data_IF_986411852980
#
_entry.id   IF_986411852980
#
_cell.length_a   1.000
_cell.length_b   1.000
_cell.length_c   1.000
_cell.angle_alpha   90.00
_cell.angle_beta   90.00
_cell.angle_gamma   90.00
#
_symmetry.space_group_name_H-M   'P 1'
#
loop_
_entity.id
_entity.type
_entity.pdbx_description
1 polymer ?
#
# COMPACT_ATOMS: atom_id res chain seq x y z
N UNK A 1 29.65 -17.73 -6.14
CA UNK A 1 28.92 -16.64 -6.81
C UNK A 1 27.61 -16.76 -6.36
N UNK A 2 27.12 -15.58 -7.21
CA UNK A 2 26.23 -14.96 -6.23
C UNK A 2 24.75 -15.62 -6.30
N UNK A 3 24.12 -16.04 -5.63
CA UNK A 3 22.73 -16.95 -5.89
C UNK A 3 21.28 -15.93 -5.36
N UNK A 4 20.68 -15.90 -6.38
CA UNK A 4 18.99 -15.37 -6.39
C UNK A 4 17.82 -16.15 -5.74
N UNK A 5 17.25 -15.58 -5.21
CA UNK A 5 16.34 -16.34 -4.63
C UNK A 5 14.92 -15.88 -4.63
N UNK A 6 14.07 -15.98 -4.89
CA UNK A 6 12.05 -15.41 -4.92
C UNK A 6 11.83 -16.21 -4.05
N UNK A 7 11.09 -15.46 -3.14
CA UNK A 7 10.75 -15.87 -2.00
C UNK A 7 8.55 -15.42 -2.23
N UNK A 8 8.11 -16.18 -1.82
CA UNK A 8 6.38 -15.73 -1.40
C UNK A 8 6.60 -15.10 -0.02
N UNK A 9 6.04 -13.93 -0.03
CA UNK A 9 6.04 -13.47 1.37
C UNK A 9 4.17 -12.99 1.39
N UNK A 10 4.27 -12.09 2.34
CA UNK A 10 2.57 -11.73 2.89
C UNK A 10 2.58 -10.32 1.96
N UNK A 11 1.62 -9.53 1.78
CA UNK A 11 1.27 -8.72 1.01
C UNK A 11 0.18 -8.73 0.15
N UNK A 12 0.05 -7.40 -0.78
CA UNK A 12 -0.51 -7.57 -1.92
C UNK A 12 -0.06 -6.36 -3.06
N UNK A 13 -0.64 -7.00 -4.12
CA UNK A 13 -0.43 -6.18 -5.34
C UNK A 13 -1.28 -5.14 -5.95
N UNK A 14 -1.66 -4.37 -6.64
CA UNK A 14 -2.94 -4.09 -6.74
C UNK A 14 -2.56 -2.80 -8.64
N UNK A 15 -3.09 -2.97 -8.84
CA UNK A 15 -3.30 -1.85 -10.65
C UNK A 15 -3.06 -0.47 -10.17
N UNK A 16 -2.63 0.13 -9.23
CA UNK A 16 -2.40 1.43 -9.52
C UNK A 16 -0.95 2.01 -9.32
N UNK A 17 -0.86 2.87 -10.25
CA UNK A 17 0.18 3.65 -9.82
C UNK A 17 0.49 5.07 -9.63
N UNK A 18 1.94 5.35 -9.42
CA UNK A 18 1.47 7.26 -8.58
C UNK A 18 0.92 8.03 -9.32
N UNK A 19 0.35 8.69 -8.55
CA UNK A 19 -0.49 9.79 -9.07
C UNK A 19 0.55 11.29 -9.77
N UNK A 20 1.55 11.01 -9.29
CA UNK A 20 2.28 11.92 -9.91
C UNK A 20 3.85 11.56 -9.79
N UNK A 21 4.42 11.67 -11.52
CA UNK A 21 5.79 10.87 -11.29
C UNK A 21 6.63 11.73 -10.18
N UNK A 22 6.48 12.69 -9.99
CA UNK A 22 7.74 13.33 -8.68
C UNK A 22 7.44 12.63 -7.45
N UNK A 23 6.69 11.66 -7.38
CA UNK A 23 7.21 11.13 -6.21
C UNK A 23 7.73 9.69 -6.27
N UNK A 24 8.64 9.81 -7.51
CA UNK A 24 9.51 8.70 -7.35
C UNK A 24 10.93 8.91 -6.91
N UNK A 25 11.12 8.00 -5.50
CA UNK A 25 12.55 8.38 -5.86
C UNK A 25 13.74 7.48 -6.46
N UNK A 26 13.81 6.42 -7.25
CA UNK A 26 14.74 6.19 -8.54
C UNK A 26 14.12 6.70 -9.77
N UNK A 27 14.73 7.66 -9.90
CA UNK A 27 14.56 8.32 -11.34
C UNK A 27 14.86 7.60 -12.62
N UNK A 28 15.97 6.35 -12.23
CA UNK A 28 16.40 5.65 -13.44
C UNK A 28 15.09 4.77 -13.61
N UNK A 29 14.65 3.88 -12.84
CA UNK A 29 13.57 2.89 -12.48
C UNK A 29 12.48 3.65 -13.04
N UNK A 30 11.91 4.63 -12.65
CA UNK A 30 10.71 5.60 -12.20
C UNK A 30 9.74 4.89 -11.43
N UNK A 31 10.44 3.98 -10.18
CA UNK A 31 9.92 3.64 -9.00
C UNK A 31 9.70 4.40 -7.62
N UNK A 32 9.16 3.98 -6.94
CA UNK A 32 8.81 5.13 -5.80
C UNK A 32 8.79 3.60 -4.68
N UNK A 33 9.95 4.13 -4.06
CA UNK A 33 10.06 2.65 -2.77
C UNK A 33 10.08 3.37 -1.34
N UNK A 34 9.67 2.79 -0.18
CA UNK A 34 10.18 3.21 1.32
C UNK A 34 9.80 1.77 1.65
N UNK A 35 10.77 2.27 2.80
CA UNK A 35 10.99 1.02 3.81
C UNK A 35 10.02 1.71 5.09
N UNK A 36 9.24 0.64 5.61
CA UNK A 36 9.22 1.14 7.00
C UNK A 36 7.81 2.57 6.56
N UNK A 37 6.75 1.95 5.69
CA UNK A 37 5.97 3.47 5.59
C UNK A 37 4.86 3.20 6.62
N UNK A 38 4.15 4.48 6.68
CA UNK A 38 2.45 4.38 7.35
C UNK A 38 2.11 4.50 6.06
N UNK A 39 1.00 3.99 5.96
CA UNK A 39 -0.35 4.01 4.71
C UNK A 39 -1.56 4.34 5.82
N UNK A 40 -2.02 5.55 4.94
CA UNK A 40 -3.06 6.70 4.95
C UNK A 40 -4.19 6.01 4.22
N UNK A 41 -5.13 5.43 4.59
CA UNK A 41 -6.47 4.59 3.51
C UNK A 41 -7.37 5.53 3.89
N UNK A 42 -7.75 6.70 2.99
CA UNK A 42 -9.25 7.56 2.64
C UNK A 42 -10.28 6.96 1.53
N UNK A 43 -11.39 6.84 2.12
CA UNK A 43 -12.19 6.58 0.35
C UNK A 43 -12.96 7.50 -0.07
N UNK A 44 -12.46 8.94 0.19
CA UNK A 44 -13.15 10.04 -0.70
C UNK A 44 -11.87 10.53 -1.41
N UNK A 45 -11.70 11.59 -2.28
CA UNK A 45 -11.39 12.64 -2.73
C UNK A 45 -10.01 13.43 -1.98
N UNK A 46 -9.18 13.91 -2.28
CA UNK A 46 -8.33 14.67 -1.23
C UNK A 46 -8.12 16.17 -2.23
N UNK A 47 -8.33 16.83 -1.65
CA UNK A 47 -8.60 18.18 -2.94
C UNK A 47 -7.50 18.91 -1.80
N UNK A 48 -7.89 19.61 -0.41
CA UNK A 48 -6.94 20.55 0.28
C UNK A 48 -6.26 19.55 1.49
N UNK A 49 -5.44 20.76 1.50
CA UNK A 49 -4.36 20.37 2.87
C UNK A 49 -5.07 20.35 4.51
N UNK A 50 -6.30 21.19 4.10
CA UNK A 50 -6.56 21.30 5.54
C UNK A 50 -7.00 20.41 6.11
N UNK A 51 -7.27 18.95 5.68
CA UNK A 51 -7.58 18.13 6.09
C UNK A 51 -6.63 16.96 6.13
N UNK A 52 -5.68 17.12 5.66
CA UNK A 52 -4.81 16.15 5.77
C UNK A 52 -3.81 16.50 6.83
N UNK A 53 -3.08 18.11 7.01
CA UNK A 53 -2.71 18.57 7.98
C UNK A 53 -2.29 18.05 9.18
N UNK A 54 -3.42 17.61 9.76
CA UNK A 54 -3.42 16.94 11.36
C UNK A 54 -2.92 15.72 11.49
N UNK A 55 -2.86 14.92 10.09
CA UNK A 55 -2.23 13.45 10.09
C UNK A 55 -0.71 13.45 9.52
N UNK A 56 -0.65 14.90 8.58
CA UNK A 56 0.84 15.19 8.19
C UNK A 56 1.86 15.53 8.84
N UNK A 57 1.41 16.36 10.42
CA UNK A 57 2.19 16.96 11.02
C UNK A 57 3.34 15.58 11.88
N UNK A 58 2.08 14.80 12.47
CA UNK A 58 2.82 13.50 12.98
C UNK A 58 3.84 12.98 12.38
N UNK A 59 3.41 12.76 11.27
CA UNK A 59 4.19 11.87 10.24
C UNK A 59 5.65 12.05 9.98
N UNK A 60 5.75 13.47 9.58
CA UNK A 60 7.11 14.14 9.11
C UNK A 60 7.47 14.16 10.99
N UNK A 61 7.07 14.43 12.06
CA UNK A 61 8.29 13.90 12.81
C UNK A 61 8.39 12.77 13.31
N UNK A 62 8.12 11.79 12.89
CA UNK A 62 8.45 10.58 12.98
C UNK A 62 9.85 9.91 12.33
N UNK A 63 9.56 11.15 11.46
CA UNK A 63 10.71 10.89 10.21
C UNK A 63 10.63 9.66 9.20
N UNK A 64 9.22 9.11 9.02
CA UNK A 64 8.96 7.81 8.50
C UNK A 64 8.08 8.09 7.24
N UNK A 65 8.33 7.32 6.04
CA UNK A 65 7.28 7.61 4.61
C UNK A 65 5.72 7.71 5.17
N UNK A 66 4.82 7.96 4.17
CA UNK A 66 3.83 8.17 4.19
C UNK A 66 3.53 7.07 2.80
N UNK A 67 2.39 6.42 2.18
CA UNK A 67 1.74 6.57 1.14
C UNK A 67 0.12 6.62 1.48
N UNK A 68 0.16 7.51 0.70
CA UNK A 68 -1.72 8.26 0.51
C UNK A 68 -2.22 6.69 -0.46
N UNK A 69 -3.29 6.59 0.25
CA UNK A 69 -4.54 5.64 -0.53
C UNK A 69 -5.23 6.00 -0.55
N UNK A 70 -6.10 6.59 -1.50
CA UNK A 70 -7.09 7.18 -1.58
C UNK A 70 -8.35 6.98 -2.70
N UNK A 71 -9.57 7.89 -2.64
CA UNK A 71 -10.34 7.67 -4.18
C UNK A 71 -9.19 8.53 -5.57
N UNK A 72 -8.70 9.69 -4.94
CA UNK A 72 -8.07 10.41 -5.62
C UNK A 72 -6.93 11.45 -4.77
N UNK A 73 -6.20 12.19 -5.33
CA UNK A 73 -5.64 13.43 -4.69
C UNK A 73 -5.16 14.10 -5.70
N UNK A 74 -6.06 15.14 -5.84
CA UNK A 74 -6.08 16.31 -6.79
C UNK A 74 -5.66 17.81 -6.30
N UNK A 75 -5.56 19.10 -7.21
CA UNK A 75 -6.02 20.24 -6.39
C UNK A 75 -5.10 20.86 -5.84
N UNK A 76 -4.49 21.53 -5.15
CA UNK A 76 -4.01 22.22 -3.76
C UNK A 76 -2.74 21.35 -3.25
N UNK A 77 -4.11 20.12 -2.63
CA UNK A 77 -3.85 18.56 -1.80
C UNK A 77 -2.24 18.20 -2.88
N UNK A 78 -2.88 17.97 -3.92
CA UNK A 78 -1.57 17.15 -4.75
C UNK A 78 -0.50 18.16 -4.65
N UNK A 79 -0.30 19.23 -5.41
CA UNK A 79 0.44 20.41 -5.45
C UNK A 79 1.22 20.64 -4.15
N UNK A 80 1.04 20.76 -3.53
CA UNK A 80 1.25 20.86 -1.79
C UNK A 80 1.97 19.56 -1.70
N UNK A 81 2.00 18.60 -1.91
CA UNK A 81 2.17 17.37 -1.12
C UNK A 81 3.83 17.03 -2.03
N UNK A 82 3.56 17.37 -3.51
CA UNK A 82 4.45 17.35 -4.56
C UNK A 82 5.55 18.01 -4.42
N UNK A 83 5.56 19.40 -3.91
CA UNK A 83 6.48 20.52 -3.59
C UNK A 83 7.03 19.87 -2.74
N UNK A 84 6.58 19.73 -1.23
CA UNK A 84 7.29 19.30 -0.36
C UNK A 84 8.06 18.09 -0.21
N UNK A 85 7.76 17.33 -1.13
CA UNK A 85 8.47 16.57 -1.56
C UNK A 85 9.47 16.49 -2.75
N UNK A 86 9.77 17.51 -2.89
CA UNK A 86 10.65 17.76 -4.20
C UNK A 86 11.78 18.56 -3.26
N UNK A 87 11.16 19.03 -2.02
CA UNK A 87 12.07 19.98 -0.79
C UNK A 87 12.85 19.21 0.38
N UNK A 88 12.52 17.78 -0.12
CA UNK A 88 12.46 16.69 0.69
C UNK A 88 11.98 16.88 2.54
N UNK A 89 10.93 17.64 2.40
CA UNK A 89 10.45 18.09 3.59
C UNK A 89 9.41 16.80 4.10
N UNK A 90 9.13 16.04 3.29
CA UNK A 90 7.94 14.65 3.29
C UNK A 90 8.76 13.57 2.52
N UNK A 91 8.47 12.89 2.89
CA UNK A 91 8.72 11.25 2.16
C UNK A 91 7.31 10.48 2.14
N UNK A 92 6.57 10.78 0.80
CA UNK A 92 5.42 10.99 0.63
C UNK A 92 5.42 10.74 -0.65
N UNK A 93 3.97 9.32 -0.78
CA UNK A 93 3.34 9.39 -2.13
C UNK A 93 1.77 8.65 -2.16
N UNK A 94 1.24 9.24 -3.38
CA UNK A 94 0.11 9.03 -3.47
C UNK A 94 -0.39 8.07 -4.39
N UNK A 95 -1.27 7.12 -4.48
CA UNK A 95 -1.92 6.39 -5.30
C UNK A 95 -3.25 6.41 -5.22
N UNK A 96 -4.09 6.11 -6.56
CA UNK A 96 -5.79 5.65 -6.29
C UNK A 96 -6.12 4.07 -5.38
N UNK A 97 -6.77 4.48 -4.58
CA UNK A 97 -7.53 3.10 -3.99
C UNK A 97 -7.86 2.17 -5.51
N UNK A 98 -7.62 0.63 -5.72
CA UNK A 98 -8.31 0.01 -6.23
C UNK A 98 -9.74 0.14 -6.41
N UNK A 99 -10.20 -0.57 -7.47
CA UNK A 99 -11.81 -0.44 -7.91
C UNK A 99 -12.20 0.52 -7.85
N UNK A 100 -13.83 0.43 -7.76
CA UNK A 100 -14.74 1.85 -8.21
C UNK A 100 -16.12 1.32 -7.32
N UNK A 101 -16.69 2.30 -6.83
CA UNK A 101 -17.90 2.41 -5.69
C UNK A 101 -17.42 1.82 -4.61
N UNK A 102 -18.87 0.70 -4.48
CA UNK A 102 -18.53 -0.18 -3.54
C UNK A 102 -17.56 -1.06 -3.23
N UNK A 103 -17.22 -1.11 -4.72
CA UNK A 103 -16.02 -2.55 -4.23
C UNK A 103 -14.77 -1.58 -3.85
N UNK A 104 -14.63 -0.74 -4.44
CA UNK A 104 -13.40 -0.07 -3.92
C UNK A 104 -13.35 0.40 -2.27
N UNK A 105 -14.34 0.90 -1.36
CA UNK A 105 -14.90 0.75 -0.01
C UNK A 105 -14.49 -0.88 0.51
N UNK A 106 -14.71 -1.45 -0.32
CA UNK A 106 -14.60 -3.39 0.45
C UNK A 106 -13.09 -3.73 0.29
N UNK A 107 -12.52 -3.06 -1.08
CA UNK A 107 -11.04 -3.54 -1.30
C UNK A 107 -9.94 -1.87 -0.32
N UNK A 108 -10.31 -0.87 -0.21
CA UNK A 108 -10.02 -0.44 0.88
C UNK A 108 -9.66 -1.09 2.57
N UNK A 109 -11.07 -1.40 2.75
CA UNK A 109 -10.61 -2.53 4.06
C UNK A 109 -10.07 -3.83 4.03
N UNK A 110 -10.01 -4.25 2.77
CA UNK A 110 -8.80 -5.41 2.65
C UNK A 110 -7.66 -4.95 2.83
N UNK A 111 -7.53 -3.60 2.13
CA UNK A 111 -5.74 -3.27 2.34
C UNK A 111 -5.62 -2.86 3.90
N UNK A 112 -6.75 -2.33 4.73
CA UNK A 112 -6.63 -2.11 6.00
C UNK A 112 -6.36 -3.39 7.40
N UNK A 113 -6.80 -4.38 6.56
CA UNK A 113 -6.87 -5.36 7.97
C UNK A 113 -5.34 -6.02 7.44
N UNK A 114 -5.00 -6.10 6.03
CA UNK A 114 -3.65 -6.29 5.91
C UNK A 114 -2.36 -5.64 6.24
N UNK A 115 -2.82 -4.15 5.86
CA UNK A 115 -1.78 -3.58 6.97
C UNK A 115 -1.52 -3.07 8.79
N UNK A 116 -3.04 -3.66 9.24
CA UNK A 116 -2.95 -3.23 10.66
C UNK A 116 -3.65 -1.97 10.50
N UNK A 117 -4.36 -0.71 9.61
CA UNK A 117 -4.54 0.04 9.67
C UNK A 117 -6.62 0.44 9.52
N UNK A 118 -6.44 1.72 9.57
CA UNK A 118 -8.20 2.16 9.68
C UNK A 118 -8.58 2.74 8.46
N UNK A 119 -9.85 2.21 7.89
CA UNK A 119 -10.67 3.22 6.63
C UNK A 119 -10.76 4.16 7.25
N UNK A 120 -10.50 5.76 6.84
CA UNK A 120 -10.99 6.83 7.54
C UNK A 120 -12.73 7.11 6.28
N UNK A 121 -13.41 6.19 6.46
CA UNK A 121 -14.96 6.45 6.08
C UNK A 121 -16.05 7.30 6.55
N UNK A 122 -16.09 8.49 5.65
CA UNK A 122 -16.67 9.84 6.32
C UNK A 122 -18.46 8.86 6.16
N UNK A 123 -18.55 7.88 5.66
CA UNK A 123 -19.93 6.82 5.86
C UNK A 123 -19.95 6.80 7.16
N UNK A 124 -18.90 6.25 7.93
CA UNK A 124 -19.35 5.68 9.12
C UNK A 124 -18.96 6.53 10.10
N UNK A 125 -18.64 7.88 9.88
CA UNK A 125 -18.50 9.47 10.45
C UNK A 125 -16.95 9.59 10.69
N UNK A 126 -16.30 8.96 10.01
CA UNK A 126 -14.84 8.92 10.66
C UNK A 126 -14.31 9.87 9.62
N UNK A 127 -13.59 11.30 10.27
CA UNK A 127 -13.26 12.06 8.99
C UNK A 127 -11.50 11.92 9.02
N UNK A 128 -10.87 12.37 8.02
CA UNK A 128 -9.81 12.41 7.81
C UNK A 128 -8.58 13.00 8.76
N UNK A 129 -9.04 14.05 8.85
CA UNK A 129 -8.38 15.00 9.71
C UNK A 129 -8.30 14.51 11.69
N UNK A 130 -9.33 13.59 11.22
CA UNK A 130 -9.43 12.79 12.88
C UNK A 130 -8.68 11.68 13.47
N UNK A 131 -7.65 10.82 12.02
CA UNK A 131 -6.88 9.84 12.12
C UNK A 131 -5.38 10.01 12.78
N UNK A 132 -5.26 9.58 13.47
CA UNK A 132 -3.88 9.63 14.79
C UNK A 132 -3.13 8.35 14.17
N UNK A 133 -1.49 8.67 14.50
CA UNK A 133 -1.01 7.59 13.64
C UNK A 133 -0.80 6.33 13.99
N UNK A 134 -1.66 5.69 15.23
CA UNK A 134 -1.88 4.43 15.59
C UNK A 134 -3.00 3.83 14.15
N UNK A 135 -3.70 4.76 13.40
CA UNK A 135 -4.91 4.25 13.07
C UNK A 135 -4.29 4.26 11.70
N UNK A 136 -2.67 4.30 11.08
CA UNK A 136 -2.74 4.43 9.92
C UNK A 136 -1.93 2.75 9.80
N UNK A 137 -2.25 2.23 8.14
CA UNK A 137 -1.56 0.40 8.26
C UNK A 137 -0.28 0.89 7.85
N UNK A 138 0.76 -0.22 8.10
CA UNK A 138 2.04 -0.33 8.11
C UNK A 138 2.25 -1.67 7.54
N UNK A 139 4.05 -1.46 6.88
CA UNK A 139 3.85 -2.65 6.54
C UNK A 139 5.51 -2.30 6.19
N UNK A 140 6.58 -3.39 5.94
CA UNK A 140 7.96 -3.25 5.46
C UNK A 140 8.58 -2.71 4.61
N UNK A 141 7.88 -2.70 3.13
CA UNK A 141 8.22 -2.11 2.07
C UNK A 141 6.86 -1.78 1.16
N UNK A 142 6.76 -0.58 0.50
CA UNK A 142 6.00 -0.87 -0.47
C UNK A 142 6.94 -0.48 -1.78
N UNK A 143 6.49 -0.62 -2.97
CA UNK A 143 7.00 -0.20 -4.35
C UNK A 143 5.92 0.43 -4.89
N UNK A 144 6.11 1.72 -5.47
CA UNK A 144 5.04 2.20 -6.64
C UNK A 144 5.69 2.43 -8.41
N UNK A 145 5.19 1.77 -8.91
CA UNK A 145 5.60 2.40 -10.51
C UNK A 145 4.33 3.09 -11.23
N UNK A 146 4.58 3.30 -12.37
CA UNK A 146 3.61 3.76 -13.51
C UNK A 146 2.26 2.97 -13.11
N UNK A 147 1.93 1.75 -12.63
CA UNK A 147 0.71 1.14 -13.41
C UNK A 147 0.94 0.19 -11.93
N UNK A 148 1.47 -0.12 -10.89
CA UNK A 148 1.19 -1.26 -9.79
C UNK A 148 1.28 -0.22 -8.75
N UNK A 149 1.03 -1.26 -7.33
CA UNK A 149 1.45 -0.49 -5.85
C UNK A 149 1.82 -1.73 -5.41
N UNK A 150 2.53 -2.38 -4.76
CA UNK A 150 3.34 -3.12 -4.24
C UNK A 150 3.25 -3.12 -2.70
N UNK A 151 2.90 -3.93 -2.28
CA UNK A 151 2.84 -3.51 -0.27
C UNK A 151 3.44 -5.43 0.02
N UNK A 152 4.60 -5.00 0.56
CA UNK A 152 5.38 -5.70 1.23
C UNK A 152 5.24 -6.42 2.62
N UNK A 153 4.87 -7.57 3.22
CA UNK A 153 4.82 -7.92 4.76
C UNK A 153 3.66 -6.51 5.19
N UNK A 154 2.55 -6.25 5.07
CA UNK A 154 1.71 -5.92 5.65
C UNK A 154 1.70 -5.85 6.84
N UNK A 155 1.44 -5.05 8.28
CA UNK A 155 1.50 -4.68 9.87
C UNK A 155 0.41 -6.14 10.38
N UNK A 156 -0.88 -6.25 9.41
CA UNK A 156 -1.91 -6.64 10.24
C UNK A 156 -1.59 -8.22 10.37
N UNK A 157 -2.87 -8.28 11.42
CA UNK A 157 -2.68 -9.70 11.99
C UNK A 157 -3.06 -10.83 11.80
N UNK A 158 -2.47 -11.64 10.93
CA UNK A 158 -2.56 -12.87 10.87
C UNK A 158 -4.60 -13.77 10.85
N UNK A 159 -4.57 -13.59 12.27
CA UNK A 159 -6.30 -13.57 12.54
C UNK A 159 -7.16 -13.10 11.96
N UNK A 160 -6.97 -11.96 11.71
CA UNK A 160 -7.60 -10.68 10.98
C UNK A 160 -7.68 -10.81 9.25
N UNK A 161 -6.35 -11.37 8.73
CA UNK A 161 -6.35 -11.51 7.59
C UNK A 161 -7.35 -13.07 7.00
N UNK A 162 -6.77 -13.56 8.18
CA UNK A 162 -7.63 -15.45 8.15
C UNK A 162 -9.45 -14.89 7.70
N UNK A 163 -9.69 -14.42 8.51
CA UNK A 163 -10.85 -13.98 9.42
C UNK A 163 -11.80 -13.03 8.02
N UNK A 164 -11.53 -12.32 7.75
CA UNK A 164 -11.38 -11.54 6.09
C UNK A 164 -11.55 -12.60 4.98
N UNK A 165 -10.99 -13.30 4.79
CA UNK A 165 -10.81 -14.68 3.64
C UNK A 165 -11.91 -15.68 3.74
N UNK A 166 -11.74 -16.24 5.19
CA UNK A 166 -13.31 -16.62 5.35
C UNK A 166 -14.24 -16.30 5.53
N UNK A 167 -14.87 -14.84 5.03
CA UNK A 167 -15.84 -14.14 4.97
C UNK A 167 -16.10 -14.07 3.55
N UNK A 168 -14.83 -13.14 2.41
CA UNK A 168 -14.96 -13.35 0.72
C UNK A 168 -15.44 -14.82 0.41
N UNK A 169 -14.90 -15.65 0.81
CA UNK A 169 -15.29 -17.43 0.88
C UNK A 169 -16.50 -17.29 0.83
N UNK A 170 -17.49 -17.18 1.55
CA UNK A 170 -18.85 -17.44 2.45
C UNK A 170 -19.54 -16.68 1.08
N UNK A 171 -18.81 -15.22 0.76
CA UNK A 171 -19.85 -14.42 0.07
C UNK A 171 -19.28 -14.76 -1.29
N UNK A 172 -18.68 -15.57 -1.94
CA UNK A 172 -18.57 -16.35 -3.06
C UNK A 172 -19.39 -17.58 -3.27
N UNK A 173 -19.59 -18.12 -2.33
CA UNK A 173 -20.62 -19.43 -2.24
C UNK A 173 -21.86 -19.05 -2.15
N UNK A 174 -22.17 -17.41 -1.36
CA UNK A 174 -23.58 -17.11 -1.64
C UNK A 174 -23.87 -16.30 -2.70
N UNK A 175 -22.80 -15.98 -3.77
CA UNK A 175 -23.38 -15.07 -4.60
C UNK A 175 -24.34 -15.70 -5.90
N UNK A 176 -24.81 -15.40 -6.63
CA UNK A 176 -26.09 -15.92 -7.50
C UNK A 176 -25.23 -15.38 -8.88
N UNK A 177 -24.16 -13.95 -8.76
CA UNK A 177 -23.83 -13.36 -10.47
C UNK A 177 -22.49 -13.84 -10.04
N UNK A 178 -22.26 -14.53 -11.66
CA UNK A 178 -20.89 -15.14 -11.86
C UNK A 178 -20.03 -13.72 -11.96
N UNK A 179 -20.49 -12.29 -12.17
CA UNK A 179 -19.88 -11.25 -12.45
C UNK A 179 -19.10 -10.98 -10.91
N UNK A 180 -20.52 -11.04 -9.46
CA UNK A 180 -19.55 -10.86 -8.24
C UNK A 180 -18.62 -11.96 -8.15
N UNK A 181 -19.51 -13.23 -8.18
CA UNK A 181 -18.47 -14.39 -8.05
C UNK A 181 -16.45 -13.75 -8.50
N UNK A 182 -16.71 -13.65 -9.63
CA UNK A 182 -15.23 -13.38 -10.15
C UNK A 182 -14.19 -12.33 -9.61
N UNK A 183 -15.24 -11.29 -9.14
CA UNK A 183 -14.53 -9.99 -8.35
C UNK A 183 -14.04 -10.23 -7.10
N UNK A 184 -14.78 -11.50 -6.45
CA UNK A 184 -14.89 -11.37 -5.10
C UNK A 184 -13.73 -12.53 -4.67
N UNK A 185 -13.11 -13.51 -6.25
CA UNK A 185 -12.09 -14.39 -6.06
C UNK A 185 -10.66 -13.16 -6.55
N UNK A 186 -11.41 -12.48 -7.36
CA UNK A 186 -10.18 -11.99 -7.28
C UNK A 186 -9.39 -10.76 -6.12
N UNK A 187 -10.37 -10.15 -5.25
CA UNK A 187 -10.40 -9.93 -4.14
C UNK A 187 -9.63 -10.80 -2.99
N UNK A 188 -10.08 -12.13 -3.12
CA UNK A 188 -9.64 -13.41 -2.01
C UNK A 188 -7.77 -13.66 -2.67
N UNK A 189 -7.76 -13.69 -3.77
CA UNK A 189 -6.59 -14.49 -4.55
C UNK A 189 -5.21 -12.94 -3.89
N UNK A 190 -5.66 -11.41 -4.33
CA UNK A 190 -4.93 -10.71 -3.86
C UNK A 190 -4.83 -10.63 -2.43
N UNK A 191 -5.66 -10.82 -1.60
CA UNK A 191 -5.34 -10.83 -0.25
C UNK A 191 -5.06 -11.96 0.21
N UNK A 192 -5.07 -13.16 -0.20
CA UNK A 192 -4.14 -14.70 0.10
C UNK A 192 -2.74 -14.83 -0.81
N UNK A 193 -2.81 -14.41 -1.86
CA UNK A 193 -1.75 -14.71 -2.63
C UNK A 193 -0.66 -13.88 -2.38
N UNK A 194 0.06 -13.07 -1.48
CA UNK A 194 0.77 -12.75 -1.25
C UNK A 194 1.60 -11.96 -2.30
N UNK A 195 3.02 -11.92 -2.57
CA UNK A 195 4.07 -10.97 -3.19
C UNK A 195 5.11 -11.57 -3.49
N UNK A 196 6.33 -11.82 -4.19
CA UNK A 196 7.25 -12.45 -4.55
C UNK A 196 8.19 -11.35 -4.64
N UNK A 197 9.41 -11.76 -3.56
CA UNK A 197 10.26 -10.88 -3.47
C UNK A 197 11.63 -11.34 -4.03
N UNK A 198 12.30 -10.61 -4.79
CA UNK A 198 13.71 -11.39 -4.87
C UNK A 198 14.93 -10.82 -3.81
N UNK A 199 15.64 -11.95 -3.32
CA UNK A 199 16.52 -11.93 -2.79
C UNK A 199 17.83 -12.19 -3.50
N UNK A 200 18.81 -11.15 -3.06
CA UNK A 200 20.10 -11.75 -3.57
C UNK A 200 21.29 -11.76 -2.63
N UNK A 201 21.75 -13.11 -2.98
CA UNK A 201 22.87 -13.73 -1.96
C UNK A 201 24.11 -12.79 -2.62
N UNK A 202 24.97 -13.07 -1.44
CA UNK A 202 26.68 -12.68 -1.06
C UNK A 202 27.45 -13.36 -1.84
N UNK A 203 28.31 -12.94 -2.88
CA UNK A 203 29.55 -13.99 -3.12
C UNK A 203 30.26 -14.16 -1.70
N UNK A 204 30.60 -13.62 -1.26
CA UNK A 204 31.25 -13.81 0.37
C UNK A 204 30.77 -13.37 1.59
N UNK A 205 31.48 -14.20 2.45
CA UNK A 205 31.08 -13.76 3.98
C UNK A 205 30.75 -12.54 4.25
N UNK A 206 31.99 -11.60 3.94
CA UNK A 206 31.95 -10.35 3.93
C UNK A 206 30.72 -9.50 3.45
N UNK A 207 30.49 -9.71 2.39
CA UNK A 207 28.86 -9.21 1.42
C UNK A 207 27.97 -9.89 1.99
N UNK A 208 27.81 -10.72 2.51
CA UNK A 208 26.65 -11.31 3.22
C UNK A 208 26.14 -10.46 4.39
N UNK A 209 26.89 -10.17 5.01
CA UNK A 209 26.26 -9.01 5.82
C UNK A 209 25.56 -7.83 5.77
N UNK A 210 26.64 -7.34 4.78
CA UNK A 210 25.23 -6.40 3.71
C UNK A 210 24.16 -6.48 2.88
N UNK A 211 24.27 -7.69 2.54
CA UNK A 211 23.12 -8.23 1.31
C UNK A 211 21.99 -8.55 1.91
N UNK A 212 22.23 -9.88 2.78
CA UNK A 212 21.43 -10.83 3.31
C UNK A 212 20.01 -9.94 3.64
N UNK A 213 19.89 -8.78 4.34
CA UNK A 213 18.86 -8.03 4.48
C UNK A 213 18.21 -7.08 3.30
N UNK A 214 18.86 -7.37 2.50
CA UNK A 214 18.10 -6.38 1.18
C UNK A 214 17.62 -7.44 0.60
N UNK A 215 16.28 -6.60 0.27
CA UNK A 215 15.47 -6.80 -0.80
C UNK A 215 15.86 -5.89 -1.96
N UNK A 216 16.23 -6.79 -2.97
CA UNK A 216 16.27 -5.80 -4.26
C UNK A 216 15.25 -5.10 -5.25
N UNK A 217 14.44 -5.76 -5.31
CA UNK A 217 13.10 -5.10 -5.54
C UNK A 217 11.86 -5.86 -5.00
N UNK A 218 11.16 -5.81 -4.63
CA UNK A 218 9.74 -5.77 -4.64
C UNK A 218 9.31 -6.49 -5.89
N UNK A 219 9.23 -6.91 -6.83
CA UNK A 219 9.20 -7.53 -8.18
C UNK A 219 8.00 -7.36 -8.68
N UNK A 220 7.15 -7.86 -8.03
CA UNK A 220 5.55 -7.99 -8.37
C UNK A 220 4.74 -8.99 -7.90
N UNK A 221 3.60 -8.94 -7.16
CA UNK A 221 2.92 -9.74 -7.13
C UNK A 221 2.88 -11.16 -7.74
N UNK A 222 2.79 -11.99 -7.36
CA UNK A 222 2.87 -13.21 -8.01
C UNK A 222 1.13 -12.70 -8.67
N UNK A 223 1.17 -12.74 -10.43
CA UNK A 223 0.03 -12.70 -10.97
C UNK A 223 -0.96 -13.62 -11.27
N UNK A 224 -2.08 -13.57 -10.53
CA UNK A 224 -2.89 -14.72 -10.85
C UNK A 224 -3.63 -15.28 -11.77
#
# INVERSE_FOLDING_TARGET
GTETEVKTVGGMQFDRGYISPYFVTDSEKMICEFENPYILLYDKKISSMKELLPVLEPVAQSGRALLIIAEDVESEALATLVVNRLRGSLKIAAVKAPGFGDRRKEMLEDIAILTGGVVASEDKGMKLENLTIDMLGRADKISIDKENTTIVKGAGKKEFIQERIEQIKKLIENSTSDYDKEKLKERLAKLSGGVAVLYVGAASEVEMKEKKDRVDDALCATRA
#
